data_IF_185217280856
#
_entry.id   IF_185217280856
#
_cell.length_a   1.000
_cell.length_b   1.000
_cell.length_c   1.000
_cell.angle_alpha   90.00
_cell.angle_beta   90.00
_cell.angle_gamma   90.00
#
_symmetry.space_group_name_H-M   'P 1'
#
loop_
_entity.id
_entity.type
_entity.pdbx_description
1 polymer ?
#
# COMPACT_ATOMS: atom_id res chain seq x y z
N UNK A 1 -12.06 14.34 -6.40
CA UNK A 1 -12.89 12.87 -5.87
C UNK A 1 -11.87 12.48 -4.96
N UNK A 2 -12.22 12.39 -3.87
CA UNK A 2 -12.00 11.48 -2.53
C UNK A 2 -12.62 10.35 -2.42
N UNK A 3 -11.61 9.25 -3.00
CA UNK A 3 -11.84 7.84 -3.10
C UNK A 3 -12.83 7.18 -1.97
N UNK A 4 -13.71 6.50 -2.04
CA UNK A 4 -14.67 6.61 -1.21
C UNK A 4 -14.18 5.00 -1.12
N UNK A 5 -13.19 4.32 -1.04
CA UNK A 5 -12.43 2.98 -0.78
C UNK A 5 -12.58 2.38 0.42
N UNK A 6 -13.48 1.30 0.95
CA UNK A 6 -13.43 0.99 2.19
C UNK A 6 -12.31 -0.20 2.27
N UNK A 7 -11.42 -0.27 3.37
CA UNK A 7 -10.24 -1.61 3.71
C UNK A 7 -10.97 -1.70 5.45
N UNK A 8 -11.60 -2.96 5.94
CA UNK A 8 -11.94 -3.50 6.98
C UNK A 8 -10.85 -4.45 7.25
N UNK A 9 -10.37 -4.56 8.35
CA UNK A 9 -9.85 -5.95 9.33
C UNK A 9 -10.74 -6.42 10.13
N UNK A 10 -10.75 -7.69 9.84
CA UNK A 10 -11.39 -8.93 10.22
C UNK A 10 -10.56 -10.05 10.97
N UNK A 11 -10.09 -9.79 11.94
CA UNK A 11 -8.33 -10.32 12.86
C UNK A 11 -8.68 -11.72 13.00
N UNK A 12 -10.44 -12.21 13.61
CA UNK A 12 -10.15 -13.54 13.84
C UNK A 12 -9.65 -14.62 12.92
N UNK A 13 -10.24 -14.20 11.55
CA UNK A 13 -9.24 -15.11 10.25
C UNK A 13 -8.10 -14.12 9.88
N UNK A 14 -7.35 -13.55 10.02
CA UNK A 14 -6.36 -12.47 9.70
C UNK A 14 -6.83 -12.34 8.51
N UNK A 15 -7.90 -11.67 8.31
CA UNK A 15 -8.64 -11.15 6.67
C UNK A 15 -8.60 -9.77 6.73
N UNK A 16 -8.37 -9.40 5.27
CA UNK A 16 -8.85 -7.84 4.97
C UNK A 16 -10.20 -7.69 3.90
N UNK A 17 -10.97 -6.91 4.72
CA UNK A 17 -12.65 -6.93 3.42
C UNK A 17 -12.11 -5.80 2.65
N UNK A 18 -12.02 -5.60 1.40
CA UNK A 18 -11.79 -4.50 0.64
C UNK A 18 -13.08 -4.40 -0.42
N UNK A 19 -13.28 -3.03 -1.04
CA UNK A 19 -14.08 -2.67 -1.86
C UNK A 19 -13.66 -1.58 -2.38
N UNK A 20 -13.29 -1.82 -3.73
CA UNK A 20 -12.78 -0.93 -4.37
C UNK A 20 -12.84 -1.21 -6.23
N UNK A 21 -12.51 -0.67 -6.87
CA UNK A 21 -12.43 -0.77 -8.12
C UNK A 21 -11.46 -2.35 -9.04
N UNK A 22 -11.94 -3.00 -9.62
CA UNK A 22 -11.30 -4.40 -10.00
C UNK A 22 -9.56 -4.22 -10.48
N UNK A 23 -8.90 -2.97 -10.49
CA UNK A 23 -7.95 -2.69 -11.20
C UNK A 23 -7.01 -2.44 -9.57
N UNK A 24 -7.37 -1.57 -9.14
CA UNK A 24 -7.37 -1.69 -7.63
C UNK A 24 -6.70 -2.22 -6.94
N UNK A 25 -7.79 -3.50 -6.70
CA UNK A 25 -7.87 -5.08 -6.23
C UNK A 25 -6.84 -5.78 -6.33
N UNK A 26 -6.75 -6.06 -7.85
CA UNK A 26 -5.14 -6.34 -8.31
C UNK A 26 -4.28 -5.93 -7.94
N UNK A 27 -3.99 -4.67 -8.08
CA UNK A 27 -2.65 -4.27 -6.92
C UNK A 27 -2.29 -4.57 -6.01
N UNK A 28 -3.50 -4.63 -4.99
CA UNK A 28 -3.34 -4.41 -4.05
C UNK A 28 -3.24 -6.30 -3.63
N UNK A 29 -4.03 -7.07 -4.31
CA UNK A 29 -2.97 -8.79 -4.02
C UNK A 29 -1.83 -8.96 -4.23
N UNK A 30 -0.89 -8.02 -5.64
CA UNK A 30 0.57 -7.46 -5.88
C UNK A 30 1.17 -7.71 -4.17
N UNK A 31 0.36 -6.49 -4.26
CA UNK A 31 1.39 -5.69 -2.79
C UNK A 31 1.33 -6.87 -1.36
N UNK A 32 0.06 -7.27 -1.29
CA UNK A 32 0.10 -8.16 -0.16
C UNK A 32 0.95 -9.72 -0.42
N UNK A 33 1.17 -10.16 -1.30
CA UNK A 33 1.38 -11.07 -1.67
C UNK A 33 3.27 -10.98 -2.06
N UNK A 34 3.48 -9.76 -1.97
CA UNK A 34 4.99 -9.43 -2.24
C UNK A 34 5.47 -8.86 -0.37
N UNK A 35 4.69 -8.70 0.51
CA UNK A 35 4.72 -8.35 2.01
C UNK A 35 4.31 -9.74 2.71
N UNK A 36 3.78 -10.71 2.31
CA UNK A 36 3.22 -11.73 3.07
C UNK A 36 4.71 -13.04 3.19
N UNK A 37 5.52 -12.38 3.47
CA UNK A 37 6.77 -13.04 3.84
C UNK A 37 7.37 -12.86 5.10
N UNK A 38 7.88 -13.78 5.51
CA UNK A 38 9.13 -13.41 6.62
C UNK A 38 9.64 -12.27 6.48
N UNK A 39 9.66 -11.23 7.94
CA UNK A 39 10.07 -10.20 7.65
C UNK A 39 11.89 -10.06 7.78
N UNK A 40 12.16 -9.36 6.97
CA UNK A 40 13.81 -9.13 7.12
C UNK A 40 14.21 -7.71 7.05
N UNK A 41 13.45 -6.89 7.36
CA UNK A 41 13.35 -5.31 7.45
C UNK A 41 12.15 -4.16 7.88
N UNK A 42 12.93 -3.56 8.48
CA UNK A 42 11.46 -2.26 9.38
C UNK A 42 10.96 -1.76 7.82
N UNK A 43 9.77 -1.08 8.24
CA UNK A 43 9.15 0.06 7.50
C UNK A 43 9.31 1.39 8.19
N UNK A 44 9.98 2.46 7.40
CA UNK A 44 10.25 3.81 7.68
C UNK A 44 9.81 4.36 7.05
N UNK A 45 8.41 4.92 7.75
CA UNK A 45 7.93 6.47 6.58
C UNK A 45 8.72 7.29 6.43
N UNK A 46 9.13 8.17 5.43
CA UNK A 46 9.70 9.63 5.43
C UNK A 46 9.19 10.22 4.47
N UNK A 47 8.73 11.75 5.60
CA UNK A 47 8.01 12.77 5.44
C UNK A 47 8.54 13.65 4.17
N UNK A 48 8.30 14.32 3.45
CA UNK A 48 8.61 14.97 2.21
C UNK A 48 8.27 16.39 2.48
N UNK A 49 9.02 17.25 2.40
CA UNK A 49 8.58 18.91 2.81
C UNK A 49 8.52 19.68 1.29
N UNK A 50 9.27 19.08 0.25
CA UNK A 50 10.25 20.26 -0.82
C UNK A 50 9.23 19.56 -1.99
N UNK A 51 9.04 18.00 -2.25
CA UNK A 51 8.42 17.47 -3.33
C UNK A 51 7.33 16.62 -3.14
N UNK A 52 6.90 16.19 -4.12
CA UNK A 52 6.08 15.64 -4.18
C UNK A 52 6.12 13.94 -4.41
N UNK A 53 5.92 13.09 -3.67
CA UNK A 53 6.49 11.69 -3.47
C UNK A 53 6.69 11.04 -4.92
N UNK A 54 5.34 11.47 -6.30
CA UNK A 54 5.63 10.95 -7.60
C UNK A 54 7.09 11.53 -8.18
N UNK A 55 7.55 13.42 -7.33
CA UNK A 55 8.85 13.85 -8.52
C UNK A 55 10.15 13.46 -7.85
N UNK A 56 10.36 13.22 -6.30
CA UNK A 56 11.18 12.70 -5.57
C UNK A 56 11.71 10.91 -6.05
N UNK A 57 10.55 10.29 -5.78
CA UNK A 57 10.74 8.90 -6.29
C UNK A 57 11.49 8.48 -7.69
N UNK A 58 10.99 9.98 -9.37
CA UNK A 58 11.74 9.38 -10.27
C UNK A 58 13.42 10.66 -10.26
N UNK A 59 13.31 11.51 -9.26
CA UNK A 59 14.57 12.26 -8.94
C UNK A 59 15.89 11.19 -8.64
N UNK A 60 15.48 10.44 -7.45
CA UNK A 60 16.01 9.08 -6.73
C UNK A 60 15.27 8.37 -6.71
N UNK A 61 15.89 7.94 -7.99
CA UNK A 61 15.75 6.10 -7.58
C UNK A 61 16.65 5.21 -6.58
N UNK A 62 16.33 4.22 -6.31
CA UNK A 62 17.06 3.33 -5.18
C UNK A 62 17.88 3.08 -5.59
#
# INVERSE_FOLDING_TARGET
MSANNAISVYAPTNTLVITDYADNIRRLNRIIQSIDQPTQSDIYPIQLKYASPSTFRRRFPD
#
